data_IF_307538317721
#
_entry.id   IF_307538317721
#
_cell.length_a   1.000
_cell.length_b   1.000
_cell.length_c   1.000
_cell.angle_alpha   90.00
_cell.angle_beta   90.00
_cell.angle_gamma   90.00
#
_symmetry.space_group_name_H-M   'P 1'
#
loop_
_entity.id
_entity.type
_entity.pdbx_description
1 polymer ?
#
# COMPACT_ATOMS: atom_id res chain seq x y z
N UNK A 1 2.05 7.76 16.52
CA UNK A 1 2.14 7.04 15.38
C UNK A 1 3.15 7.62 14.50
N UNK A 2 2.83 8.79 13.71
CA UNK A 2 3.38 9.58 12.70
C UNK A 2 4.64 10.63 13.31
N UNK A 3 4.91 10.66 13.97
CA UNK A 3 6.31 11.05 14.94
C UNK A 3 7.71 9.95 15.07
N UNK A 4 6.97 8.54 14.80
CA UNK A 4 7.56 8.03 15.78
C UNK A 4 8.32 7.11 13.97
N UNK A 5 7.44 7.39 12.74
CA UNK A 5 7.74 6.80 11.87
C UNK A 5 8.17 7.75 10.76
N UNK A 6 8.81 9.03 11.42
CA UNK A 6 9.01 10.42 10.81
C UNK A 6 10.48 10.49 11.31
N UNK A 7 11.13 9.38 12.25
CA UNK A 7 12.44 9.61 12.91
C UNK A 7 13.80 9.35 11.86
N UNK A 8 14.14 9.78 11.92
CA UNK A 8 15.11 9.86 10.59
C UNK A 8 16.42 8.92 10.56
N UNK A 9 16.33 8.13 12.06
CA UNK A 9 17.04 6.98 12.15
C UNK A 9 16.25 5.60 12.34
N UNK A 10 16.54 4.20 10.77
CA UNK A 10 16.10 3.09 11.14
C UNK A 10 15.84 2.16 12.20
N UNK A 11 14.81 2.63 12.92
CA UNK A 11 14.16 1.38 13.74
C UNK A 11 13.84 0.46 13.39
N UNK A 12 15.08 -0.35 12.88
CA UNK A 12 14.69 -1.88 12.02
C UNK A 12 13.46 -2.66 13.19
N UNK A 13 12.78 -3.19 12.20
CA UNK A 13 11.72 -3.65 13.42
C UNK A 13 10.25 -2.97 13.47
N UNK A 14 10.12 -1.84 12.73
CA UNK A 14 8.60 -0.68 12.68
C UNK A 14 7.98 -1.03 11.64
N UNK A 15 8.32 -1.66 10.47
CA UNK A 15 7.53 -1.89 9.33
C UNK A 15 6.35 -2.64 9.54
N UNK A 16 5.88 -3.27 9.83
CA UNK A 16 4.33 -3.88 10.69
C UNK A 16 3.51 -2.54 11.19
N UNK A 17 4.42 -1.65 11.82
CA UNK A 17 3.51 -0.34 12.91
C UNK A 17 3.63 0.70 11.75
N UNK A 18 4.82 1.02 10.85
CA UNK A 18 4.75 2.19 10.11
C UNK A 18 4.26 1.95 8.54
N UNK A 19 4.58 0.37 7.78
CA UNK A 19 3.83 0.54 6.63
C UNK A 19 5.47 -0.09 6.17
N UNK A 20 5.59 -0.52 5.10
CA UNK A 20 6.12 -0.60 4.06
C UNK A 20 5.86 -0.32 2.91
N UNK A 21 5.76 0.59 1.32
CA UNK A 21 5.40 0.68 0.19
C UNK A 21 6.06 -0.21 -0.26
N UNK A 22 5.52 -1.01 -1.33
CA UNK A 22 6.59 -1.74 -2.45
C UNK A 22 6.08 -1.62 -3.72
N UNK A 23 5.01 -1.31 -3.96
CA UNK A 23 4.46 -0.98 -5.87
C UNK A 23 3.63 0.12 -5.37
N UNK A 24 3.45 1.18 -6.22
CA UNK A 24 3.61 2.21 -6.93
C UNK A 24 3.10 3.05 -7.87
N UNK A 25 1.88 3.11 -8.12
CA UNK A 25 1.08 3.24 -9.40
C UNK A 25 0.36 4.62 -8.99
N UNK A 26 0.42 5.82 -10.18
CA UNK A 26 -0.52 6.50 -10.54
C UNK A 26 -1.39 6.25 -11.32
N UNK A 27 -2.82 6.64 -10.91
CA UNK A 27 -3.70 6.96 -11.66
C UNK A 27 -3.79 8.29 -12.49
N UNK A 28 -3.31 8.11 -13.67
CA UNK A 28 -2.94 9.35 -14.91
C UNK A 28 -3.90 10.68 -15.15
N UNK A 29 -5.32 9.84 -14.82
CA UNK A 29 -6.77 11.20 -14.64
C UNK A 29 -7.18 11.61 -13.68
N UNK A 30 -6.50 11.08 -12.60
CA UNK A 30 -6.69 11.47 -11.48
C UNK A 30 -5.70 12.47 -10.72
N UNK A 31 -4.61 12.51 -10.61
CA UNK A 31 -3.48 11.97 -10.14
C UNK A 31 -3.19 11.32 -8.72
N UNK A 32 -3.96 10.46 -8.34
CA UNK A 32 -3.78 10.01 -7.25
C UNK A 32 -2.92 8.77 -7.45
N UNK A 33 -2.29 8.60 -6.51
CA UNK A 33 -1.13 7.63 -6.44
C UNK A 33 -1.67 6.20 -5.18
N UNK A 34 -1.69 5.72 -5.96
CA UNK A 34 -2.01 4.02 -5.58
C UNK A 34 -1.05 3.27 -5.14
N UNK A 35 -0.80 2.48 -3.81
CA UNK A 35 0.56 2.27 -2.64
C UNK A 35 0.13 0.63 -2.37
N UNK A 36 0.82 -0.38 -2.87
CA UNK A 36 0.61 -1.60 -2.64
C UNK A 36 2.02 -1.51 -1.53
N UNK A 37 1.30 -1.45 0.34
CA UNK A 37 2.28 -1.83 1.22
C UNK A 37 1.87 -3.09 1.70
N UNK A 38 3.08 -3.85 2.26
CA UNK A 38 3.28 -5.03 2.90
C UNK A 38 2.49 -5.51 3.80
N UNK A 39 1.84 -4.30 4.60
CA UNK A 39 1.43 -4.50 5.63
C UNK A 39 0.20 -4.33 6.03
N UNK A 40 -0.45 -2.85 4.99
CA UNK A 40 -1.63 -2.31 5.45
C UNK A 40 -2.32 -2.31 3.85
N UNK A 41 -2.09 -3.56 2.84
CA UNK A 41 -2.86 -3.88 1.85
C UNK A 41 -2.85 -2.52 0.60
N UNK A 42 -4.05 -2.21 -0.08
CA UNK A 42 -4.05 -1.43 -0.72
C UNK A 42 -4.43 0.01 -0.12
N UNK A 43 -3.70 0.89 -0.43
CA UNK A 43 -4.14 2.27 -0.01
C UNK A 43 -3.93 3.60 -1.64
N UNK A 44 -4.44 4.33 -1.16
CA UNK A 44 -4.50 5.66 -2.11
C UNK A 44 -4.08 6.52 -1.29
N UNK A 45 -3.29 7.79 -1.43
CA UNK A 45 -3.07 9.21 -1.30
C UNK A 45 -3.45 10.11 -2.85
N UNK A 46 -4.11 11.13 -2.38
CA UNK A 46 -5.15 11.96 -3.27
C UNK A 46 -3.44 12.77 -3.85
N UNK A 47 -3.71 13.45 -5.21
CA UNK A 47 -2.76 14.48 -5.77
C UNK A 47 -2.10 15.39 -4.82
N UNK A 48 -2.63 15.43 -4.11
CA UNK A 48 -2.63 16.90 -2.86
C UNK A 48 -1.42 16.10 -1.90
N UNK A 49 -1.17 14.93 -1.92
CA UNK A 49 -0.25 14.25 -0.87
C UNK A 49 -1.04 14.17 0.56
N UNK A 50 -0.32 13.93 1.36
CA UNK A 50 -1.06 13.59 2.95
C UNK A 50 -0.61 12.10 3.00
N UNK A 51 -1.75 11.87 4.85
CA UNK A 51 -2.01 10.40 4.58
C UNK A 51 -2.63 9.54 3.91
N UNK A 52 -1.80 8.28 3.60
CA UNK A 52 -2.26 7.43 2.83
C UNK A 52 -4.17 6.87 3.16
N UNK A 53 -5.46 6.56 2.80
CA UNK A 53 -6.18 6.15 2.57
C UNK A 53 -6.33 4.57 2.77
N UNK A 54 -6.72 3.23 3.71
CA UNK A 54 -6.78 1.84 2.77
C UNK A 54 -8.19 1.75 2.17
N UNK A 55 -7.71 0.82 0.96
CA UNK A 55 -8.91 0.53 -0.03
C UNK A 55 -9.31 -0.63 0.44
N UNK A 56 -8.26 -1.63 0.12
CA UNK A 56 -8.52 -3.53 0.63
C UNK A 56 -7.39 -3.39 1.63
N UNK A 57 -7.91 -4.93 2.55
CA UNK A 57 -6.70 -5.58 3.12
C UNK A 57 -7.03 -6.88 3.26
N UNK A 58 -8.04 -7.15 2.49
CA UNK A 58 -8.66 -9.06 2.66
C UNK A 58 -9.49 -9.20 1.14
N UNK A 59 -10.00 -10.01 1.10
CA UNK A 59 -11.17 -10.95 0.02
C UNK A 59 -11.21 -11.80 0.69
N UNK A 60 -12.10 -12.09 0.43
CA UNK A 60 -13.52 -13.68 0.80
C UNK A 60 -12.82 -13.96 2.14
N UNK A 61 -12.48 -12.82 2.90
CA UNK A 61 -12.37 -13.29 4.43
C UNK A 61 -10.76 -13.32 5.01
N UNK A 62 -9.88 -14.10 3.45
CA UNK A 62 -8.84 -14.04 4.15
C UNK A 62 -7.93 -12.62 4.01
N UNK A 63 -7.37 -12.17 4.58
CA UNK A 63 -6.13 -11.03 5.32
C UNK A 63 -5.28 -11.18 4.24
N UNK A 64 -4.67 -9.91 3.53
CA UNK A 64 -3.60 -9.54 2.90
C UNK A 64 -2.57 -9.93 3.97
N UNK A 65 -1.50 -10.59 3.47
CA UNK A 65 -0.60 -10.66 4.59
C UNK A 65 1.41 -9.89 3.80
N UNK A 66 1.39 -9.84 2.37
CA UNK A 66 2.47 -9.43 1.59
C UNK A 66 1.84 -8.94 0.46
N UNK A 67 0.93 -7.60 0.58
CA UNK A 67 0.94 -6.56 -0.67
C UNK A 67 2.41 -6.37 -1.19
N UNK A 68 2.13 -6.34 -2.27
CA UNK A 68 4.26 -6.59 -2.87
C UNK A 68 3.47 -5.34 -4.43
N UNK A 69 3.19 -5.71 -5.45
CA UNK A 69 2.85 -4.59 -6.79
C UNK A 69 1.23 -4.23 -6.85
N UNK A 70 1.03 -3.56 -7.52
CA UNK A 70 -0.41 -3.05 -8.18
C UNK A 70 0.48 -2.49 -9.48
N UNK A 71 -0.78 -2.78 -10.57
CA UNK A 71 -0.89 -1.87 -11.90
C UNK A 71 -2.42 -1.20 -12.18
N UNK A 72 -2.39 -0.07 -12.94
CA UNK A 72 -3.74 0.53 -13.26
C UNK A 72 -4.11 0.17 -14.40
N UNK A 73 -4.86 -0.35 -15.26
CA UNK A 73 -5.70 -0.28 -16.58
C UNK A 73 -6.11 1.28 -16.27
N UNK A 74 -5.51 2.09 -17.34
CA UNK A 74 -5.37 3.86 -17.22
C UNK A 74 -6.71 4.07 -18.02
N UNK A 75 -7.70 2.99 -18.98
CA UNK A 75 -8.33 3.44 -20.02
C UNK A 75 -10.14 2.79 -18.78
N UNK A 76 -9.49 1.33 -18.11
CA UNK A 76 -11.05 1.00 -17.41
C UNK A 76 -10.74 1.08 -15.77
N UNK A 77 -9.86 2.22 -15.58
CA UNK A 77 -9.54 2.17 -13.98
C UNK A 77 -9.66 1.56 -13.15
N UNK A 78 -9.51 -0.04 -14.09
CA UNK A 78 -9.19 -1.08 -12.79
C UNK A 78 -7.95 -1.05 -12.31
N UNK A 79 -7.80 -1.35 -10.51
CA UNK A 79 -6.45 -1.89 -10.73
C UNK A 79 -6.88 -3.34 -10.08
N UNK A 80 -5.33 -3.68 -10.26
CA UNK A 80 -4.62 -4.93 -10.41
C UNK A 80 -3.73 -5.29 -9.42
N UNK A 81 -3.43 -5.95 -8.28
CA UNK A 81 -2.31 -6.17 -7.61
C UNK A 81 -2.17 -7.78 -6.89
N UNK A 82 -1.26 -7.75 -6.72
CA UNK A 82 -0.87 -8.89 -6.15
C UNK A 82 -0.80 -9.02 -4.26
N UNK A 83 -0.62 -10.23 -3.88
CA UNK A 83 -0.03 -10.30 -2.53
C UNK A 83 0.36 -11.92 -2.54
N UNK A 84 1.82 -11.89 -1.91
CA UNK A 84 3.05 -12.35 -2.63
C UNK A 84 2.60 -14.02 -1.72
N UNK A 85 2.24 -14.10 -0.56
CA UNK A 85 1.85 -15.10 0.25
C UNK A 85 0.61 -15.02 1.59
N UNK A 86 -0.22 -15.85 1.50
CA UNK A 86 -1.52 -15.73 2.70
C UNK A 86 -0.75 -15.84 3.23
N UNK A 87 0.13 -16.45 3.93
CA UNK A 87 1.46 -17.09 5.34
C UNK A 87 2.01 -16.50 5.55
N UNK A 88 3.00 -15.96 4.98
CA UNK A 88 4.13 -14.89 5.47
C UNK A 88 3.88 -13.57 5.11
N UNK A 89 4.50 -12.98 6.28
CA UNK A 89 4.41 -11.31 5.71
C UNK A 89 5.68 -11.20 5.70
N UNK A 90 6.20 -9.80 5.36
CA UNK A 90 7.67 -9.85 4.92
C UNK A 90 8.72 -9.14 6.00
#
# INVERSE_FOLDING_TARGET
>A
NRERCDLKGEVMGDEEVCGRPLGLQFHEATGDLYVADAYFGLLVVGEGGGAATQLAVETDGEPFRFTNHLDIDQVNHTIYFTDSSSRFSR
#
